data_IF_605122081545
#
_entry.id   IF_605122081545
#
_cell.length_a   1.000
_cell.length_b   1.000
_cell.length_c   1.000
_cell.angle_alpha   90.00
_cell.angle_beta   90.00
_cell.angle_gamma   90.00
#
_symmetry.space_group_name_H-M   'P 1'
#
loop_
_entity.id
_entity.type
_entity.pdbx_description
1 polymer ?
#
# COMPACT_ATOMS: atom_id res chain seq x y z
N UNK A 1 17.52 -27.63 9.21
CA UNK A 1 16.37 -28.45 10.31
C UNK A 1 16.14 -27.08 11.02
N UNK A 2 15.40 -25.94 10.81
CA UNK A 2 14.89 -25.03 11.31
C UNK A 2 13.82 -25.44 12.38
N UNK A 3 14.39 -25.30 13.82
CA UNK A 3 13.52 -25.60 14.76
C UNK A 3 12.42 -24.80 14.77
N UNK A 4 11.44 -24.73 15.25
CA UNK A 4 10.62 -24.11 15.53
C UNK A 4 10.55 -22.91 17.05
N UNK A 5 11.71 -23.01 17.38
CA UNK A 5 12.23 -21.71 18.28
C UNK A 5 12.90 -20.44 17.19
N UNK A 6 12.82 -20.92 16.06
CA UNK A 6 13.85 -19.44 15.70
C UNK A 6 12.15 -18.62 14.52
N UNK A 7 11.18 -19.27 14.98
CA UNK A 7 10.12 -18.11 13.78
C UNK A 7 10.24 -17.13 14.50
N UNK A 8 10.29 -15.68 14.04
CA UNK A 8 10.34 -14.42 14.75
C UNK A 8 8.98 -14.18 15.20
N UNK A 9 9.14 -13.03 16.17
CA UNK A 9 7.83 -12.96 17.20
C UNK A 9 6.37 -12.24 16.09
N UNK A 10 5.38 -13.01 15.79
CA UNK A 10 4.08 -12.67 15.39
C UNK A 10 3.13 -11.70 16.44
N UNK A 11 2.89 -10.49 16.65
CA UNK A 11 3.04 -10.19 14.84
C UNK A 11 4.43 -9.27 14.81
N UNK A 12 4.79 -8.69 13.56
CA UNK A 12 5.81 -8.78 13.47
C UNK A 12 6.08 -6.92 13.40
N UNK A 13 6.62 -6.14 14.21
CA UNK A 13 6.70 -4.82 14.34
C UNK A 13 7.97 -3.78 14.15
N UNK A 14 7.44 -3.17 13.01
CA UNK A 14 8.43 -2.00 12.29
C UNK A 14 8.15 -1.01 12.56
N UNK A 15 9.90 -0.33 12.64
CA UNK A 15 9.49 1.13 12.88
C UNK A 15 10.38 1.91 11.41
N UNK A 16 9.41 2.50 10.29
CA UNK A 16 10.10 2.96 9.21
C UNK A 16 9.97 4.59 9.09
N UNK A 17 10.74 5.20 7.80
CA UNK A 17 10.64 6.58 8.07
C UNK A 17 9.56 7.11 7.31
N UNK A 18 8.96 7.95 7.28
CA UNK A 18 7.78 8.63 6.51
C UNK A 18 8.82 9.61 5.85
N UNK A 19 8.22 9.73 4.29
CA UNK A 19 8.43 10.92 3.93
C UNK A 19 8.84 12.23 4.19
N UNK A 20 8.01 12.65 5.02
CA UNK A 20 8.09 13.40 6.26
C UNK A 20 8.81 13.83 7.33
N UNK A 21 9.92 12.71 7.52
CA UNK A 21 10.80 12.17 8.04
C UNK A 21 10.64 11.92 9.29
N UNK A 22 9.36 12.15 9.69
CA UNK A 22 8.61 11.09 11.12
C UNK A 22 8.66 9.68 10.86
N UNK A 23 8.83 8.87 12.22
CA UNK A 23 8.90 7.48 12.14
C UNK A 23 7.12 7.50 12.65
N UNK A 24 7.07 5.94 12.22
CA UNK A 24 5.87 5.56 12.07
C UNK A 24 6.10 4.05 12.50
N UNK A 25 5.21 3.44 13.56
CA UNK A 25 5.43 1.93 13.96
C UNK A 25 4.15 1.47 13.02
N UNK A 26 4.54 0.77 12.26
CA UNK A 26 4.08 -0.77 11.11
C UNK A 26 3.81 -2.00 12.26
N UNK A 27 2.94 -2.83 11.91
CA UNK A 27 2.75 -4.09 13.07
C UNK A 27 1.98 -4.84 11.55
N UNK A 28 2.62 -6.00 11.27
CA UNK A 28 1.93 -7.09 10.12
C UNK A 28 1.94 -8.27 10.71
N UNK A 29 1.11 -8.59 11.26
CA UNK A 29 0.94 -10.53 11.19
C UNK A 29 -0.22 -11.46 10.78
N UNK A 30 0.50 -12.45 10.06
CA UNK A 30 -0.54 -13.24 9.42
C UNK A 30 -1.63 -14.05 10.51
N UNK A 31 -2.98 -13.65 9.94
CA UNK A 31 -4.06 -14.42 10.62
C UNK A 31 -4.28 -15.94 9.83
N UNK A 32 -5.25 -16.66 10.79
CA UNK A 32 -6.31 -17.74 10.57
C UNK A 32 -6.57 -17.25 8.95
N UNK A 33 -6.77 -18.38 8.07
CA UNK A 33 -6.95 -18.35 6.83
C UNK A 33 -6.89 -17.41 5.89
N UNK A 34 -5.51 -17.83 6.41
CA UNK A 34 -4.61 -16.47 4.97
C UNK A 34 -4.62 -14.51 5.36
N UNK A 35 -5.39 -13.97 6.12
CA UNK A 35 -5.32 -12.86 6.07
C UNK A 35 -4.38 -12.33 6.80
N UNK A 36 -4.40 -11.00 6.78
CA UNK A 36 -3.15 -10.16 7.19
C UNK A 36 -3.71 -9.37 8.48
N UNK A 37 -3.54 -9.18 9.70
CA UNK A 37 -3.43 -8.00 10.20
C UNK A 37 -2.77 -6.99 10.09
N UNK A 38 -3.19 -5.60 9.92
CA UNK A 38 -2.19 -4.72 9.74
C UNK A 38 -2.61 -3.12 10.32
N UNK A 39 -1.68 -2.72 11.37
CA UNK A 39 -1.94 -1.56 11.78
C UNK A 39 -0.33 -0.52 11.25
N UNK A 40 -0.89 0.59 11.35
CA UNK A 40 0.59 2.03 11.61
C UNK A 40 -0.28 3.16 11.76
N UNK A 41 0.81 3.93 13.06
CA UNK A 41 0.87 4.92 13.87
C UNK A 41 0.66 6.30 12.78
N UNK A 42 0.57 6.32 11.59
CA UNK A 42 0.44 7.40 10.83
C UNK A 42 -1.36 8.06 10.92
N UNK A 43 -1.35 8.94 11.04
CA UNK A 43 -2.35 9.68 10.55
C UNK A 43 -3.41 9.13 9.73
N UNK A 44 -2.80 9.09 8.44
CA UNK A 44 -3.86 8.44 7.43
C UNK A 44 -4.38 7.17 7.58
N UNK A 45 -3.35 6.32 8.19
CA UNK A 45 -3.94 5.09 8.77
C UNK A 45 -5.15 5.48 9.94
N UNK A 46 -5.40 6.05 10.87
CA UNK A 46 -6.18 6.13 11.75
C UNK A 46 -7.13 6.45 10.80
N UNK A 47 -7.59 7.02 9.63
CA UNK A 47 -8.67 8.05 9.13
C UNK A 47 -9.29 6.59 8.24
N UNK A 48 -8.27 6.24 7.16
CA UNK A 48 -8.67 5.61 6.17
C UNK A 48 -8.70 3.97 6.20
N UNK A 49 -8.18 3.70 7.87
CA UNK A 49 -7.91 2.02 7.53
C UNK A 49 -6.64 1.22 6.47
N UNK A 50 -5.83 2.55 6.20
CA UNK A 50 -4.56 1.81 5.55
C UNK A 50 -3.49 3.31 4.93
N UNK A 51 -2.63 3.01 4.80
CA UNK A 51 -1.90 3.89 4.54
C UNK A 51 -1.04 3.77 3.14
N UNK A 52 0.45 4.70 2.81
CA UNK A 52 1.26 4.55 1.65
C UNK A 52 2.23 3.52 2.25
N UNK A 53 2.96 3.69 3.63
CA UNK A 53 3.40 2.94 4.34
C UNK A 53 3.11 1.26 4.09
N UNK A 54 1.64 1.19 4.25
CA UNK A 54 1.58 0.01 4.62
C UNK A 54 1.10 -0.88 3.17
N UNK A 55 1.11 -0.54 2.39
CA UNK A 55 1.14 -0.59 0.42
C UNK A 55 2.27 -1.43 0.45
N UNK A 56 3.20 0.01 0.89
CA UNK A 56 4.92 -0.40 0.76
C UNK A 56 5.09 -1.64 1.37
N UNK A 57 4.93 -2.12 2.42
CA UNK A 57 5.50 -3.20 3.18
C UNK A 57 4.45 -4.15 2.61
N UNK A 58 3.06 -4.45 2.32
CA UNK A 58 2.76 -5.81 1.70
C UNK A 58 3.00 -5.59 0.19
N UNK A 59 3.51 -4.93 -0.21
CA UNK A 59 4.45 -5.06 -1.50
C UNK A 59 5.71 -5.36 -1.50
N UNK A 60 6.32 -5.89 -0.71
CA UNK A 60 7.40 -6.12 -0.05
C UNK A 60 8.64 -5.40 -0.42
N UNK A 61 8.40 -3.16 -0.14
CA UNK A 61 9.67 -2.74 -0.65
C UNK A 61 10.32 -2.46 0.53
N UNK A 62 11.11 -3.59 1.53
CA UNK A 62 11.49 -3.23 2.40
C UNK A 62 12.61 -2.17 2.77
N UNK A 63 13.58 -2.29 1.36
CA UNK A 63 14.61 -1.58 1.33
C UNK A 63 14.30 0.06 1.06
N UNK A 64 12.94 0.61 0.76
CA UNK A 64 12.63 1.89 0.18
C UNK A 64 11.96 2.48 1.72
N UNK A 65 11.69 1.47 2.90
CA UNK A 65 11.19 1.89 3.85
C UNK A 65 12.11 1.84 5.26
N UNK A 66 13.70 1.68 4.61
CA UNK A 66 14.89 1.91 5.16
C UNK A 66 15.25 0.56 5.97
N UNK A 67 14.42 -0.67 5.78
CA UNK A 67 14.65 -1.90 6.41
C UNK A 67 15.57 -2.78 6.17
N UNK A 68 16.56 -3.02 6.51
CA UNK A 68 17.65 -3.84 5.84
C UNK A 68 17.80 -5.15 6.98
N UNK A 69 17.11 -5.30 7.97
CA UNK A 69 17.26 -6.62 8.93
C UNK A 69 17.21 -7.89 8.00
N UNK A 70 17.74 -8.57 7.36
CA UNK A 70 17.04 -10.03 7.07
C UNK A 70 16.30 -11.02 7.75
N UNK A 71 16.36 -10.74 9.20
CA UNK A 71 15.39 -11.48 10.34
C UNK A 71 13.96 -10.64 9.79
N UNK A 72 13.93 -9.30 9.85
CA UNK A 72 12.68 -8.88 9.68
C UNK A 72 11.54 -9.07 8.45
N UNK A 73 12.95 -8.73 7.20
CA UNK A 73 12.69 -9.24 6.09
C UNK A 73 11.91 -10.86 5.76
N UNK A 74 12.74 -11.73 6.38
CA UNK A 74 12.00 -13.38 6.20
C UNK A 74 11.03 -13.74 7.32
N UNK A 75 10.53 -12.75 8.39
CA UNK A 75 9.66 -12.85 8.82
C UNK A 75 8.28 -11.85 8.51
N UNK A 76 8.47 -10.61 7.25
CA UNK A 76 7.34 -9.89 6.29
C UNK A 76 7.08 -10.92 5.54
N UNK A 77 7.91 -11.58 4.90
CA UNK A 77 7.46 -12.84 4.09
C UNK A 77 6.81 -13.80 3.93
N UNK A 78 7.07 -14.11 5.47
CA UNK A 78 6.20 -15.13 5.69
C UNK A 78 4.51 -14.55 6.54
N UNK A 79 4.53 -13.44 6.65
CA UNK A 79 3.55 -12.82 7.37
C UNK A 79 2.56 -12.75 5.76
N UNK A 80 3.45 -12.27 4.96
CA UNK A 80 2.53 -11.24 3.48
C UNK A 80 2.20 -12.41 2.24
N UNK A 81 3.50 -13.10 1.93
CA UNK A 81 3.68 -13.43 0.77
C UNK A 81 2.18 -14.65 0.52
N UNK A 82 1.70 -14.60 -0.65
CA UNK A 82 0.93 -15.43 -0.85
C UNK A 82 -0.43 -15.22 -0.31
N UNK A 83 -0.25 -14.37 -0.01
CA UNK A 83 -1.88 -13.60 0.74
C UNK A 83 -2.63 -12.83 0.17
N UNK A 84 -4.37 -12.94 0.21
CA UNK A 84 -4.71 -11.84 -1.10
C UNK A 84 -4.50 -10.26 -0.55
N UNK A 85 -4.09 -9.92 0.59
CA UNK A 85 -3.33 -8.60 1.01
C UNK A 85 -2.15 -8.44 -0.20
N UNK A 86 -1.52 -9.07 -0.22
CA UNK A 86 -0.41 -9.09 -1.00
C UNK A 86 -0.70 -8.89 -2.42
N UNK A 87 -1.92 -9.76 -2.85
CA UNK A 87 -2.46 -9.12 -4.21
C UNK A 87 -2.84 -7.75 -4.46
N UNK A 88 -3.90 -7.54 -3.33
CA UNK A 88 -4.69 -6.28 -3.78
C UNK A 88 -3.72 -4.88 -3.43
N UNK A 89 -2.75 -5.16 -2.49
CA UNK A 89 -1.56 -4.18 -2.56
C UNK A 89 -0.96 -3.61 -3.68
N UNK A 90 -0.66 -5.11 -4.65
CA UNK A 90 -0.22 -4.84 -5.76
C UNK A 90 -0.81 -3.83 -6.92
N UNK A 91 -2.39 -4.61 -6.43
CA UNK A 91 -3.67 -3.77 -7.70
C UNK A 91 -3.14 -2.43 -7.05
N UNK A 92 -3.43 -2.00 -5.59
CA UNK A 92 -3.61 -0.74 -5.74
C UNK A 92 -2.97 0.12 -5.75
N UNK A 93 -1.35 -0.57 -5.68
CA UNK A 93 -0.14 0.30 -6.03
C UNK A 93 -0.01 0.25 -7.22
N UNK A 94 0.02 -0.36 -8.43
CA UNK A 94 -0.28 0.02 -9.64
C UNK A 94 -1.36 1.17 -10.33
N UNK A 95 -2.46 0.95 -9.59
CA UNK A 95 -3.35 2.31 -9.61
C UNK A 95 -2.79 3.57 -9.22
N UNK A 96 -2.52 3.15 -8.36
CA UNK A 96 -1.70 4.69 -7.62
C UNK A 96 -0.59 5.49 -8.51
N UNK A 97 0.26 4.58 -8.98
CA UNK A 97 1.58 5.04 -10.07
C UNK A 97 0.38 5.39 -11.22
N UNK A 98 -0.42 4.37 -11.56
CA UNK A 98 -1.20 5.23 -12.92
C UNK A 98 -1.65 6.76 -12.59
N UNK A 99 -1.90 6.84 -11.39
CA UNK A 99 -2.89 8.27 -11.52
C UNK A 99 -1.42 8.70 -10.77
N UNK A 100 -0.78 9.05 -10.16
CA UNK A 100 0.23 9.75 -10.29
C UNK A 100 1.26 10.33 -11.67
N UNK A 101 1.36 9.75 -12.75
CA UNK A 101 1.80 9.58 -14.47
C UNK A 101 1.02 10.37 -14.78
N UNK A 102 -0.70 10.13 -14.38
CA UNK A 102 -1.47 10.99 -15.21
C UNK A 102 -1.58 12.21 -14.51
N UNK A 103 -1.07 12.17 -13.49
CA UNK A 103 -1.42 13.55 -12.84
C UNK A 103 -0.23 14.45 -12.99
N UNK A 104 1.21 13.88 -12.87
CA UNK A 104 2.04 14.50 -13.79
C UNK A 104 2.25 15.01 -15.40
N UNK A 105 1.75 14.09 -16.08
CA UNK A 105 1.19 14.46 -17.76
C UNK A 105 0.40 15.58 -17.53
N UNK A 106 -0.71 15.95 -16.77
CA UNK A 106 -1.28 16.85 -16.80
C UNK A 106 -1.23 18.17 -16.14
N UNK A 107 0.05 18.42 -14.84
CA UNK A 107 0.40 18.97 -14.62
C UNK A 107 1.39 19.87 -15.71
N UNK A 108 2.44 18.85 -16.11
CA UNK A 108 3.32 19.35 -17.56
C UNK A 108 2.24 19.46 -18.49
N UNK A 109 1.51 19.52 -18.77
CA UNK A 109 0.22 19.97 -20.05
C UNK A 109 0.03 20.76 -19.97
N UNK A 110 -0.04 22.05 -18.64
CA UNK A 110 -0.58 23.22 -18.66
C UNK A 110 -0.39 24.21 -19.26
N UNK A 111 -0.83 24.47 -20.88
CA UNK A 111 -0.25 25.41 -21.52
C UNK A 111 -1.91 27.00 -21.28
N UNK A 112 -0.97 28.18 -21.72
CA UNK A 112 -2.07 29.11 -21.26
C UNK A 112 -2.34 29.24 -23.14
N UNK A 113 -2.00 28.37 -23.86
CA UNK A 113 -2.73 28.86 -25.22
C UNK A 113 -4.02 28.16 -25.33
N UNK A 114 -4.95 29.22 -26.32
CA UNK A 114 -6.39 28.75 -26.69
C UNK A 114 -6.17 28.47 -28.01
N UNK A 115 -4.95 27.84 -28.37
CA UNK A 115 -5.32 26.72 -30.01
C UNK A 115 -5.60 25.77 -29.65
N UNK A 116 -6.82 25.12 -30.57
CA UNK A 116 -7.76 23.99 -30.94
C UNK A 116 -7.34 22.26 -30.48
N UNK A 117 -5.78 22.45 -30.89
CA UNK A 117 -5.06 21.44 -30.71
C UNK A 117 -4.68 21.27 -29.15
N UNK A 118 -4.27 22.42 -28.44
CA UNK A 118 -3.82 22.00 -27.15
C UNK A 118 -4.71 22.00 -26.59
N UNK A 119 -6.20 22.46 -26.70
CA UNK A 119 -7.57 22.09 -26.22
C UNK A 119 -7.61 20.68 -25.84
N UNK A 120 -7.68 20.44 -27.21
CA UNK A 120 -7.59 18.45 -27.54
C UNK A 120 -7.33 17.99 -26.92
N UNK A 121 -5.82 18.90 -26.80
CA UNK A 121 -4.86 17.40 -26.27
C UNK A 121 -5.20 17.37 -24.25
N UNK A 122 -5.41 18.66 -23.98
CA UNK A 122 -5.65 18.88 -22.65
C UNK A 122 -6.96 18.09 -21.86
N UNK A 123 -7.81 17.67 -23.10
CA UNK A 123 -9.03 17.20 -22.64
C UNK A 123 -8.94 15.70 -22.96
N UNK A 124 -7.72 14.91 -23.61
CA UNK A 124 -7.46 14.18 -23.72
C UNK A 124 -6.59 13.31 -22.61
N UNK A 125 -5.81 14.24 -22.18
CA UNK A 125 -5.20 13.91 -20.83
C UNK A 125 -5.87 14.19 -19.97
N UNK A 126 -6.94 15.27 -19.21
CA UNK A 126 -8.05 15.09 -18.93
C UNK A 126 -8.69 14.02 -18.46
N UNK A 127 -8.79 12.92 -19.42
CA UNK A 127 -10.09 12.16 -19.36
C UNK A 127 -9.07 11.18 -18.98
N UNK A 128 -7.62 10.66 -19.76
CA UNK A 128 -6.88 9.97 -18.76
C UNK A 128 -6.68 9.88 -17.56
N UNK A 129 -6.40 11.06 -17.00
CA UNK A 129 -6.28 11.32 -15.23
C UNK A 129 -7.95 11.10 -15.12
N UNK A 130 -9.09 10.85 -15.10
CA UNK A 130 -10.23 10.48 -14.41
C UNK A 130 -10.52 8.84 -14.57
N UNK A 131 -9.71 8.63 -15.87
CA UNK A 131 -9.95 7.17 -15.65
C UNK A 131 -8.95 6.35 -14.68
N UNK A 132 -7.88 7.31 -14.31
CA UNK A 132 -6.86 6.63 -13.50
C UNK A 132 -7.83 6.56 -12.22
N UNK A 133 -8.54 7.95 -11.77
CA UNK A 133 -8.50 8.22 -10.56
C UNK A 133 -9.80 7.14 -10.21
N UNK A 134 -10.86 6.79 -11.32
CA UNK A 134 -11.72 5.83 -10.97
C UNK A 134 -11.05 4.13 -10.88
N UNK A 135 -10.01 4.25 -11.84
CA UNK A 135 -9.24 2.62 -11.33
C UNK A 135 -8.57 2.66 -9.83
N UNK A 136 -8.12 3.78 -9.38
CA UNK A 136 -7.44 3.85 -8.30
C UNK A 136 -8.33 3.99 -7.33
N UNK A 137 -10.02 4.63 -7.21
CA UNK A 137 -10.85 4.33 -6.18
C UNK A 137 -11.65 3.27 -5.79
N UNK A 138 -11.59 2.59 -7.15
CA UNK A 138 -11.92 0.90 -7.18
C UNK A 138 -11.13 0.08 -6.76
N UNK A 139 -9.68 -0.14 -6.67
CA UNK A 139 -8.40 -0.74 -6.03
C UNK A 139 -8.16 -0.55 -4.99
N UNK A 140 -8.74 1.30 -4.00
CA UNK A 140 -8.84 1.68 -2.67
C UNK A 140 -10.11 0.84 -2.19
N UNK A 141 -10.70 0.59 -2.55
CA UNK A 141 -12.17 0.18 -1.78
C UNK A 141 -11.97 -1.60 -2.26
N UNK A 142 -11.36 -2.47 -2.87
CA UNK A 142 -11.13 -4.02 -3.35
C UNK A 142 -10.07 -3.84 -2.19
N UNK A 143 -9.08 -3.04 -1.43
CA UNK A 143 -7.50 -3.38 -0.67
C UNK A 143 -8.43 -3.16 0.71
N UNK A 144 -9.28 -2.08 0.96
CA UNK A 144 -9.67 -1.77 2.54
C UNK A 144 -10.78 -2.97 2.68
N UNK A 145 -11.35 -3.58 1.35
CA UNK A 145 -12.17 -4.98 1.39
C UNK A 145 -11.61 -6.21 2.35
N UNK A 146 -10.87 -6.49 1.50
CA UNK A 146 -9.46 -7.24 1.62
C UNK A 146 -8.25 -6.99 2.91
N UNK A 147 -8.53 -5.85 3.80
CA UNK A 147 -8.05 -6.08 5.09
C UNK A 147 -8.48 -6.34 5.81
N UNK A 148 -10.29 -5.41 6.04
CA UNK A 148 -11.34 -5.68 6.75
C UNK A 148 -12.05 -7.63 6.53
N UNK A 149 -12.25 -7.90 5.80
CA UNK A 149 -12.68 -9.61 5.48
C UNK A 149 -11.60 -10.28 6.44
N UNK A 150 -10.27 -10.31 7.09
CA UNK A 150 -9.04 -10.40 7.78
C UNK A 150 -9.99 -10.91 9.29
N UNK A 151 -10.78 -12.17 9.30
CA UNK A 151 -11.57 -12.71 10.28
C UNK A 151 -10.81 -12.53 12.07
N UNK A 152 -11.34 -11.84 12.58
CA UNK A 152 -11.26 -11.06 14.19
C UNK A 152 -11.49 -12.36 15.47
N UNK A 153 -10.86 -13.32 14.80
CA UNK A 153 -11.25 -14.75 15.92
C UNK A 153 -9.44 -14.43 16.56
N UNK A 154 -9.76 -13.60 17.39
CA UNK A 154 -9.26 -13.46 18.41
C UNK A 154 -10.17 -12.54 19.74
N UNK A 155 -10.71 -13.21 20.18
CA UNK A 155 -11.41 -12.48 21.20
C UNK A 155 -11.99 -13.87 21.95
N UNK A 156 -10.33 -14.41 22.61
CA UNK A 156 -11.51 -14.85 23.83
C UNK A 156 -10.15 -15.52 24.70
N UNK A 157 -10.12 -15.52 26.44
CA UNK A 157 -10.86 -15.23 27.11
C UNK A 157 -11.21 -13.52 27.57
#
# INVERSE_FOLDING_TARGET
>A
MLTRSDLPEEPVALTIRGAEGHEHKVTVGRRAAGGVSLTCSCAMFSRETWCRHTVDVLCMRLRALGITDPDAEFALETAVMGTKAEDVAHELDRALIAYSRALERLDASRSASLAADAIETMAGIARDLADAATTLADAALRFRRALAAAPETDRLP
#
